data_IF_954861025630
#
_entry.id   IF_954861025630
#
_cell.length_a   1.000
_cell.length_b   1.000
_cell.length_c   1.000
_cell.angle_alpha   90.00
_cell.angle_beta   90.00
_cell.angle_gamma   90.00
#
_symmetry.space_group_name_H-M   'P 1'
#
loop_
_entity.id
_entity.type
_entity.pdbx_description
1 polymer ?
#
# COMPACT_ATOMS: atom_id res chain seq x y z
N UNK A 1 -34.68 17.31 34.22
CA UNK A 1 -33.78 16.52 34.55
C UNK A 1 -33.10 16.19 32.67
N UNK A 2 -31.78 16.58 32.38
CA UNK A 2 -30.96 16.27 31.50
C UNK A 2 -30.50 14.90 31.47
N UNK A 3 -30.00 14.50 30.20
CA UNK A 3 -29.44 13.40 29.59
C UNK A 3 -29.43 12.30 28.81
N UNK A 4 -29.44 12.91 27.78
CA UNK A 4 -29.41 11.70 26.82
C UNK A 4 -27.92 11.36 26.58
N UNK A 5 -27.43 10.60 27.41
CA UNK A 5 -26.16 10.12 27.09
C UNK A 5 -25.49 9.16 25.81
N UNK A 6 -25.40 10.14 25.10
CA UNK A 6 -24.85 9.14 23.34
C UNK A 6 -23.85 7.96 23.71
N UNK A 7 -24.13 6.77 23.36
CA UNK A 7 -23.14 6.23 22.99
C UNK A 7 -23.17 6.35 21.83
N UNK A 8 -22.37 7.35 20.79
CA UNK A 8 -21.63 7.48 19.89
C UNK A 8 -21.09 6.35 19.03
N UNK A 9 -21.79 5.35 18.76
CA UNK A 9 -20.77 4.31 17.79
C UNK A 9 -19.61 4.80 17.09
N UNK A 10 -18.70 4.80 17.84
CA UNK A 10 -17.43 5.95 16.72
C UNK A 10 -17.03 4.29 15.74
N UNK A 11 -18.08 4.10 14.77
CA UNK A 11 -17.48 4.01 13.64
C UNK A 11 -16.43 4.61 12.76
N UNK A 12 -15.08 4.27 13.15
CA UNK A 12 -14.40 5.54 13.30
C UNK A 12 -13.18 4.59 11.98
N UNK A 13 -13.11 5.04 10.89
CA UNK A 13 -12.55 4.79 9.49
C UNK A 13 -11.12 3.64 10.27
N UNK A 14 -10.83 2.51 9.88
CA UNK A 14 -9.73 1.48 10.50
C UNK A 14 -8.26 2.22 9.69
N UNK A 15 -7.60 1.96 10.45
CA UNK A 15 -6.05 2.67 9.77
C UNK A 15 -5.84 2.43 7.90
N UNK A 16 -5.73 3.67 8.41
CA UNK A 16 -5.36 4.02 6.53
C UNK A 16 -4.18 3.40 5.99
N UNK A 17 -4.04 2.59 5.03
CA UNK A 17 -2.82 1.84 4.16
C UNK A 17 -2.09 2.34 3.37
N UNK A 18 -0.76 2.39 3.51
CA UNK A 18 0.02 2.43 1.97
C UNK A 18 -0.14 1.23 1.34
N UNK A 19 -0.22 1.20 0.19
CA UNK A 19 0.55 -0.36 -0.29
C UNK A 19 1.69 0.60 -1.21
N UNK A 20 2.65 -0.57 -1.30
CA UNK A 20 4.10 -1.16 -2.12
C UNK A 20 3.60 -1.78 -3.82
N UNK A 21 3.85 -1.32 -4.37
CA UNK A 21 3.95 -1.79 -6.00
C UNK A 21 4.89 -1.96 -6.90
N UNK A 22 5.64 -3.14 -6.91
CA UNK A 22 6.55 -3.69 -7.60
C UNK A 22 6.23 -3.66 -8.97
N UNK A 23 6.36 -4.18 -10.06
CA UNK A 23 5.83 -4.54 -11.69
C UNK A 23 7.35 -5.45 -11.87
N UNK A 24 6.73 -6.55 -12.84
CA UNK A 24 6.70 -6.25 -14.44
C UNK A 24 6.81 -5.54 -15.07
N UNK A 25 7.85 -5.62 -16.13
CA UNK A 25 7.43 -4.69 -17.31
C UNK A 25 6.71 -4.95 -17.98
N UNK A 26 5.20 -4.01 -18.46
CA UNK A 26 4.13 -4.45 -18.76
C UNK A 26 2.85 -4.46 -17.97
N UNK A 27 3.36 -4.79 -16.56
CA UNK A 27 1.88 -5.00 -15.84
C UNK A 27 0.39 -4.13 -16.48
N UNK A 28 -0.27 -4.93 -16.10
CA UNK A 28 -1.95 -4.19 -16.71
C UNK A 28 -2.61 -3.78 -15.28
N UNK A 29 -2.97 -2.58 -15.61
CA UNK A 29 -3.48 -2.23 -14.31
C UNK A 29 -4.87 -3.17 -13.79
N UNK A 30 -5.28 -3.59 -14.54
CA UNK A 30 -5.74 -5.14 -13.67
C UNK A 30 -5.39 -6.15 -12.74
N UNK A 31 -4.24 -6.49 -13.08
CA UNK A 31 -3.38 -6.93 -12.42
C UNK A 31 -3.13 -6.51 -11.24
N UNK A 32 -2.43 -5.04 -11.55
CA UNK A 32 -2.56 -4.37 -10.60
C UNK A 32 -3.84 -4.60 -8.91
N UNK A 33 -4.66 -3.87 -9.68
CA UNK A 33 -5.52 -4.33 -8.61
C UNK A 33 -5.99 -5.56 -8.27
N UNK A 34 -6.37 -6.72 -8.95
CA UNK A 34 -6.71 -8.17 -8.45
C UNK A 34 -5.51 -8.17 -7.47
N UNK A 35 -4.37 -8.12 -7.36
CA UNK A 35 -3.00 -8.05 -6.74
C UNK A 35 -2.93 -7.14 -5.44
N UNK A 36 -3.50 -6.25 -5.07
CA UNK A 36 -4.14 -5.57 -4.55
C UNK A 36 -5.23 -5.57 -3.68
N UNK A 37 -6.37 -6.22 -4.12
CA UNK A 37 -7.71 -6.91 -3.32
C UNK A 37 -7.32 -8.13 -2.79
N UNK A 38 -6.89 -9.01 -3.39
CA UNK A 38 -5.96 -10.52 -2.74
C UNK A 38 -5.48 -9.99 -1.24
N UNK A 39 -4.23 -8.87 -1.63
CA UNK A 39 -3.87 -8.61 -0.53
C UNK A 39 -4.79 -7.50 0.87
N UNK A 40 -5.25 -7.39 0.33
CA UNK A 40 -6.38 -5.88 1.03
C UNK A 40 -7.40 -7.68 1.96
N UNK A 41 -8.00 -8.69 1.49
CA UNK A 41 -8.80 -9.45 1.63
C UNK A 41 -8.05 -10.18 3.08
N UNK A 42 -6.70 -10.67 2.49
CA UNK A 42 -5.92 -11.37 3.69
C UNK A 42 -5.56 -10.65 5.00
N UNK A 43 -5.75 -9.11 5.00
CA UNK A 43 -5.31 -8.41 5.82
C UNK A 43 -7.21 -8.04 6.78
N UNK A 44 -8.07 -8.34 5.68
CA UNK A 44 -10.15 -8.12 6.63
C UNK A 44 -9.80 -6.47 5.99
N UNK A 45 -9.62 -6.24 5.12
CA UNK A 45 -9.57 -4.95 4.26
C UNK A 45 -10.09 -5.04 3.07
N UNK A 46 -10.60 -3.49 2.20
CA UNK A 46 -11.07 -3.05 1.40
C UNK A 46 -10.16 -2.20 0.44
N UNK A 47 -10.36 -1.91 -0.15
CA UNK A 47 -9.70 -1.18 -1.34
C UNK A 47 -9.94 0.68 -1.08
N UNK A 48 -11.37 1.13 -0.14
CA UNK A 48 -11.20 2.41 0.61
C UNK A 48 -10.52 2.52 1.63
N UNK A 49 -9.39 1.59 2.03
CA UNK A 49 -8.80 1.59 2.94
C UNK A 49 -7.36 2.13 2.67
N UNK A 50 -7.02 1.66 1.16
CA UNK A 50 -5.44 2.57 0.97
C UNK A 50 -5.55 3.56 0.37
N UNK A 51 -4.50 4.44 0.59
CA UNK A 51 -4.49 6.02 0.57
C UNK A 51 -3.77 6.52 -0.20
N UNK A 52 -2.69 5.56 -0.40
CA UNK A 52 -1.49 6.23 -1.46
C UNK A 52 -0.91 4.80 -1.97
N UNK A 53 -0.65 4.86 -3.26
CA UNK A 53 0.57 3.73 -3.58
C UNK A 53 1.51 4.23 -4.08
N UNK A 54 2.85 3.16 -3.89
CA UNK A 54 4.09 3.91 -3.50
C UNK A 54 5.03 2.60 -4.83
N UNK A 55 5.79 3.08 -5.37
CA UNK A 55 6.85 2.11 -6.07
C UNK A 55 8.00 2.73 -6.11
N UNK A 56 9.06 2.08 -7.36
CA UNK A 56 10.11 2.59 -7.50
C UNK A 56 10.09 2.93 -8.88
N UNK A 57 11.05 4.56 -8.35
CA UNK A 57 10.91 5.38 -9.93
C UNK A 57 11.17 4.88 -10.86
N UNK A 58 11.81 4.02 -11.14
CA UNK A 58 12.41 3.21 -12.11
C UNK A 58 10.91 2.29 -13.04
N UNK A 59 9.83 1.99 -11.76
CA UNK A 59 8.65 1.70 -12.32
C UNK A 59 7.56 2.96 -12.10
N UNK A 60 7.73 4.11 -12.27
CA UNK A 60 7.30 5.14 -12.67
C UNK A 60 6.22 5.57 -13.66
N UNK A 61 6.63 5.10 -14.79
CA UNK A 61 6.56 4.84 -16.60
C UNK A 61 5.53 4.09 -16.66
N UNK A 62 5.47 2.43 -15.91
CA UNK A 62 4.29 1.59 -15.83
C UNK A 62 3.23 2.09 -16.07
N UNK A 63 2.38 1.63 -17.60
CA UNK A 63 0.96 2.28 -17.19
C UNK A 63 -0.08 1.52 -16.42
N UNK A 64 0.26 0.69 -15.92
CA UNK A 64 -0.94 -0.57 -15.18
C UNK A 64 -0.69 0.32 -13.74
N UNK A 65 0.70 0.77 -13.14
CA UNK A 65 0.81 0.71 -11.93
C UNK A 65 0.06 2.35 -11.92
N UNK A 66 0.17 3.12 -12.94
CA UNK A 66 0.02 4.67 -13.05
C UNK A 66 -1.80 4.45 -12.68
N UNK A 67 -2.41 3.73 -13.85
CA UNK A 67 -3.42 3.40 -14.11
C UNK A 67 -4.35 3.01 -12.56
N UNK A 68 -3.63 1.91 -12.06
CA UNK A 68 -4.19 1.44 -10.76
C UNK A 68 -4.50 2.98 -9.50
N UNK A 69 -3.38 3.52 -9.70
CA UNK A 69 -3.47 4.70 -8.80
C UNK A 69 -4.77 5.60 -8.99
N UNK A 70 -4.79 6.07 -9.86
CA UNK A 70 -5.95 6.80 -11.13
C UNK A 70 -7.15 6.09 -10.72
N UNK A 71 -7.40 4.89 -10.77
CA UNK A 71 -8.55 3.80 -10.53
C UNK A 71 -9.17 4.24 -9.06
N UNK A 72 -8.30 3.75 -8.40
CA UNK A 72 -8.22 4.12 -6.97
C UNK A 72 -8.60 5.27 -6.55
N UNK A 73 -8.36 6.37 -7.14
CA UNK A 73 -8.71 7.94 -6.87
C UNK A 73 -7.66 8.43 -5.57
N UNK A 74 -6.25 7.91 -5.67
CA UNK A 74 -4.79 7.89 -4.82
C UNK A 74 -3.89 8.02 -5.29
N UNK A 75 -3.14 8.75 -5.17
CA UNK A 75 -2.07 9.05 -5.04
C UNK A 75 -0.64 8.10 -5.15
N UNK A 76 -0.03 7.92 -6.21
CA UNK A 76 1.13 7.63 -6.52
C UNK A 76 2.52 8.05 -6.44
N UNK A 77 3.33 7.62 -5.28
CA UNK A 77 4.72 7.87 -4.88
C UNK A 77 5.80 7.02 -5.17
N UNK A 78 6.67 7.96 -5.41
CA UNK A 78 7.79 7.25 -6.09
C UNK A 78 9.28 7.33 -5.07
N UNK A 79 9.97 6.62 -4.88
CA UNK A 79 11.10 6.82 -4.28
C UNK A 79 12.20 6.11 -5.14
N UNK A 80 13.62 6.15 -5.08
CA UNK A 80 14.67 6.43 -5.88
C UNK A 80 15.67 5.06 -5.41
N UNK A 81 16.00 4.06 -5.93
CA UNK A 81 16.77 2.72 -5.33
C UNK A 81 17.62 3.01 -3.86
N UNK A 82 17.86 4.25 -3.99
CA UNK A 82 19.12 4.72 -2.82
C UNK A 82 17.95 4.92 -1.46
N UNK A 83 16.53 5.24 -1.50
CA UNK A 83 16.00 5.76 -0.69
C UNK A 83 15.37 4.34 -0.05
N UNK A 84 14.91 3.68 -1.35
CA UNK A 84 14.55 1.96 -0.71
C UNK A 84 15.45 1.29 -0.23
N UNK A 85 16.65 1.66 -0.37
CA UNK A 85 17.83 0.47 0.13
C UNK A 85 18.04 0.93 1.63
N UNK A 86 17.94 2.34 2.07
CA UNK A 86 17.97 2.68 2.95
C UNK A 86 16.63 2.61 3.92
N UNK A 87 15.90 1.76 3.66
CA UNK A 87 14.52 1.08 4.74
C UNK A 87 15.16 -0.19 4.82
N UNK A 88 14.83 -0.08 6.77
CA UNK A 88 15.05 -1.50 7.38
C UNK A 88 14.34 -1.95 7.28
N UNK A 89 14.14 -3.09 6.12
CA UNK A 89 12.52 -3.85 6.16
C UNK A 89 12.86 -5.09 7.44
N UNK A 90 12.02 -5.08 7.70
CA UNK A 90 11.63 -6.21 9.05
C UNK A 90 11.89 -7.28 8.47
N UNK A 91 11.52 -7.95 7.56
CA UNK A 91 11.57 -9.42 6.77
C UNK A 91 12.29 -9.01 5.46
N UNK A 92 13.67 -9.10 5.15
CA UNK A 92 14.02 -8.97 3.95
C UNK A 92 13.52 -10.45 3.24
N UNK A 93 12.33 -10.84 2.63
CA UNK A 93 12.01 -11.62 1.65
C UNK A 93 11.96 -13.03 2.21
N UNK A 94 10.98 -12.97 2.65
CA UNK A 94 10.23 -14.49 1.96
C UNK A 94 8.60 -14.36 2.20
N UNK A 95 7.93 -13.70 2.60
CA UNK A 95 6.02 -13.67 3.22
C UNK A 95 6.07 -12.35 3.26
N UNK A 96 5.86 -11.04 2.50
CA UNK A 96 4.76 -10.06 2.60
C UNK A 96 4.53 -9.87 1.34
N UNK A 97 3.23 -9.37 1.48
CA UNK A 97 2.35 -9.23 0.20
C UNK A 97 2.63 -7.45 -0.56
N UNK A 98 3.60 -7.37 -1.37
CA UNK A 98 4.14 -6.64 -2.37
C UNK A 98 2.79 -7.21 -3.37
N UNK A 99 2.09 -5.90 -4.25
CA UNK A 99 1.47 -6.30 -5.23
C UNK A 99 2.19 -5.52 -6.35
N UNK A 100 2.77 -6.88 -6.69
CA UNK A 100 3.68 -7.11 -7.69
C UNK A 100 5.13 -6.92 -7.76
N UNK A 101 6.05 -7.79 -8.34
CA UNK A 101 7.37 -7.37 -8.30
C UNK A 101 8.36 -7.19 -7.32
N UNK A 102 9.12 -7.74 -6.70
CA UNK A 102 10.21 -7.50 -6.15
C UNK A 102 9.89 -6.89 -4.79
N UNK A 103 9.77 -8.34 -4.15
CA UNK A 103 9.17 -8.17 -2.34
C UNK A 103 10.11 -7.13 -1.27
N UNK A 104 11.07 -6.90 -1.41
CA UNK A 104 11.67 -5.94 -0.57
C UNK A 104 11.37 -4.60 -1.02
N UNK A 105 11.48 -4.36 -2.26
CA UNK A 105 11.36 -3.40 -2.87
C UNK A 105 9.70 -2.55 -2.49
N UNK A 106 9.23 -2.93 -2.87
CA UNK A 106 7.62 -2.69 -2.72
C UNK A 106 7.28 -2.59 -0.95
N UNK A 107 7.93 -3.23 -0.26
CA UNK A 107 8.02 -3.59 1.25
C UNK A 107 8.86 -2.45 1.66
N UNK A 108 9.41 -1.61 1.38
CA UNK A 108 10.63 -0.44 1.21
C UNK A 108 9.64 0.99 0.91
N UNK A 109 8.84 0.68 -0.53
CA UNK A 109 7.82 1.86 -0.59
C UNK A 109 7.04 1.83 -0.14
N UNK A 110 6.09 0.90 0.93
CA UNK A 110 4.77 0.78 1.31
C UNK A 110 5.14 2.03 2.98
N UNK A 111 6.99 1.38 3.44
CA UNK A 111 6.69 1.87 4.88
C UNK A 111 7.31 3.56 4.47
N UNK A 112 8.20 3.79 3.59
CA UNK A 112 8.04 4.99 3.12
C UNK A 112 7.12 5.87 3.29
N UNK A 113 6.35 5.26 2.29
CA UNK A 113 5.08 6.12 2.06
C UNK A 113 3.94 6.16 3.51
N UNK A 114 4.00 5.27 4.30
CA UNK A 114 3.21 5.38 5.48
C UNK A 114 3.72 6.17 6.45
N UNK A 115 4.78 6.27 6.54
CA UNK A 115 5.76 7.45 7.09
C UNK A 115 6.43 7.00 8.55
N UNK A 116 7.23 8.29 9.71
CA UNK A 116 7.23 7.46 10.88
C UNK A 116 6.00 6.97 12.11
N UNK A 117 6.66 5.99 12.37
CA UNK A 117 5.61 4.94 13.37
C UNK A 117 4.97 4.07 12.66
N UNK A 118 5.30 3.97 11.32
CA UNK A 118 4.10 3.06 10.61
C UNK A 118 4.72 1.49 10.62
N UNK A 119 4.09 0.60 10.74
CA UNK A 119 4.22 -1.16 11.38
C UNK A 119 3.54 -1.40 9.86
N UNK A 120 4.49 -2.56 9.69
CA UNK A 120 3.87 -3.44 8.75
C UNK A 120 3.01 -4.38 9.15
N UNK A 121 1.81 -4.13 8.51
CA UNK A 121 0.74 -5.17 9.20
C UNK A 121 0.63 -6.65 8.54
N UNK A 122 2.12 -7.41 8.32
CA UNK A 122 2.10 -8.71 8.23
C UNK A 122 2.99 -9.18 9.44
N UNK A 123 2.56 -9.85 9.80
CA UNK A 123 2.92 -11.18 10.72
C UNK A 123 4.47 -12.03 10.35
#
# INVERSE_FOLDING_TARGET
>A
MRGVSGDGREAGRGPVLAAGVGARAGVTEGEVLALLRAALETAGRREPAVAVLATAEAKAGEAGIAGAAARLGVPLVTYTAAELAAVDVPHPSRTVLGAAGTPSVAEAAALLAAGPGARSWYP
#
